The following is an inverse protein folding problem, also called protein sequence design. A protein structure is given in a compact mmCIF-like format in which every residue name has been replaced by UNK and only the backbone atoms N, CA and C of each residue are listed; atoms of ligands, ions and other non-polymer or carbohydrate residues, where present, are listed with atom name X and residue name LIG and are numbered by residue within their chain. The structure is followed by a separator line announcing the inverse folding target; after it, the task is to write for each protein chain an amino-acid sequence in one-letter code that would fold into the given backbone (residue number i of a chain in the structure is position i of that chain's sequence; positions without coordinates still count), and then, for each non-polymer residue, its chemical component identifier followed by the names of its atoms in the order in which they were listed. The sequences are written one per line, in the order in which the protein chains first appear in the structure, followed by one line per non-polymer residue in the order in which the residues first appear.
data_IF_743801256375
#
_entry.id   IF_743801256375
#
_cell.length_a   1.000
_cell.length_b   1.000
_cell.length_c   1.000
_cell.angle_alpha   90.00
_cell.angle_beta   90.00
_cell.angle_gamma   90.00
#
_symmetry.space_group_name_H-M   'P 1'
#
loop_
_entity.id
_entity.type
_entity.pdbx_description
1 polymer ?
#
# COMPACT_ATOMS: atom_id res chain seq x y z
N UNK A 1 5.64 0.79 21.91
CA UNK A 1 6.10 -0.01 20.86
C UNK A 1 5.95 0.70 19.34
N UNK A 2 6.85 0.98 18.49
CA UNK A 2 6.86 1.86 17.09
C UNK A 2 5.67 1.51 16.06
N UNK A 3 5.56 0.52 16.12
CA UNK A 3 4.05 -0.10 14.80
C UNK A 3 2.76 -0.31 15.81
N UNK A 4 3.12 0.42 17.01
CA UNK A 4 1.16 -0.11 17.68
C UNK A 4 0.58 1.40 16.89
N UNK A 5 1.03 2.42 16.80
CA UNK A 5 0.53 3.92 15.83
C UNK A 5 -0.39 3.19 14.83
N UNK A 6 0.32 2.26 13.94
CA UNK A 6 0.59 1.67 12.41
C UNK A 6 -0.76 0.42 12.63
N UNK A 7 -1.23 -0.03 13.53
CA UNK A 7 -2.43 -0.90 14.12
C UNK A 7 -2.05 -1.92 13.29
N UNK A 8 -0.46 -2.37 12.96
CA UNK A 8 -0.16 -3.67 12.24
C UNK A 8 -0.56 -4.83 13.05
N UNK A 9 -1.22 -5.09 14.15
CA UNK A 9 -1.67 -6.13 15.37
C UNK A 9 -2.11 -7.17 14.40
N UNK A 10 -1.01 -8.28 14.49
CA UNK A 10 -1.70 -9.46 13.68
C UNK A 10 -3.09 -9.89 13.47
N UNK A 11 -3.52 -10.15 15.16
CA UNK A 11 -4.69 -10.81 15.19
C UNK A 11 -6.11 -9.45 14.87
N UNK A 12 -5.99 -8.42 14.34
CA UNK A 12 -6.59 -7.21 13.88
C UNK A 12 -6.57 -6.71 12.65
N UNK A 13 -5.27 -6.78 12.06
CA UNK A 13 -5.39 -5.87 10.73
C UNK A 13 -5.41 -4.60 11.21
N UNK A 14 -4.89 -4.01 9.94
CA UNK A 14 -5.32 -2.43 10.04
C UNK A 14 -6.50 -1.98 9.02
N UNK A 15 -7.44 -1.32 9.38
CA UNK A 15 -8.30 -0.46 8.88
C UNK A 15 -7.77 0.18 7.71
N UNK A 16 -8.47 0.53 6.60
CA UNK A 16 -8.23 1.51 5.72
C UNK A 16 -8.26 2.85 6.41
N UNK A 17 -9.06 3.41 7.44
CA UNK A 17 -9.24 4.71 7.21
C UNK A 17 -8.26 4.93 9.12
N UNK A 18 -7.38 3.79 9.07
CA UNK A 18 -6.60 3.84 10.23
C UNK A 18 -4.99 3.86 9.25
N UNK A 19 -4.51 3.66 8.04
CA UNK A 19 -3.65 3.63 7.28
C UNK A 19 -3.30 5.06 7.06
N UNK A 20 -3.51 5.86 7.19
CA UNK A 20 -3.11 7.36 6.58
C UNK A 20 -2.46 7.66 8.14
N UNK A 21 -3.11 7.87 9.41
CA UNK A 21 -3.24 7.82 10.78
C UNK A 21 -2.10 7.03 11.30
N UNK A 22 -1.96 6.01 10.98
CA UNK A 22 -0.55 4.96 11.15
C UNK A 22 1.01 5.59 10.89
N UNK A 23 0.83 5.64 9.41
CA UNK A 23 1.66 5.70 8.94
C UNK A 23 2.31 7.53 9.15
N UNK A 24 1.72 8.09 9.04
CA UNK A 24 2.23 9.50 10.31
C UNK A 24 2.38 9.83 11.10
N UNK A 25 2.01 8.98 12.29
CA UNK A 25 2.71 8.59 13.58
C UNK A 25 3.87 7.94 13.15
N UNK A 26 3.81 7.02 12.78
CA UNK A 26 5.61 6.47 12.54
C UNK A 26 6.49 7.45 11.94
N UNK A 27 6.20 8.17 10.96
CA UNK A 27 7.03 9.17 10.38
C UNK A 27 7.29 10.37 11.44
N UNK A 28 6.15 10.53 12.14
CA UNK A 28 6.63 11.82 13.53
C UNK A 28 7.50 10.87 14.98
N UNK A 29 6.96 9.60 14.80
CA UNK A 29 8.23 8.96 15.66
C UNK A 29 9.85 9.02 15.57
N UNK A 30 9.93 9.09 14.28
CA UNK A 30 11.46 9.22 13.66
C UNK A 30 11.68 10.68 13.11
N UNK A 31 10.96 11.97 13.61
CA UNK A 31 11.37 13.19 13.58
C UNK A 31 11.13 13.39 11.89
N UNK A 32 10.51 12.96 11.26
CA UNK A 32 10.48 12.73 9.56
C UNK A 32 9.43 13.92 9.46
N UNK A 33 9.84 15.16 8.90
CA UNK A 33 8.73 16.09 7.95
C UNK A 33 7.80 15.67 7.36
N UNK A 34 6.09 15.67 7.66
CA UNK A 34 5.17 15.38 6.36
C UNK A 34 4.62 15.89 5.59
N UNK A 35 5.19 16.10 4.43
CA UNK A 35 5.02 17.14 3.30
C UNK A 35 3.37 16.99 3.01
N UNK A 36 3.00 15.68 3.36
CA UNK A 36 1.28 15.56 2.60
C UNK A 36 1.22 14.24 2.47
N UNK A 37 -0.14 13.49 2.38
CA UNK A 37 -0.78 12.31 2.08
C UNK A 37 -1.69 12.09 1.32
N UNK A 38 -2.03 11.03 0.96
CA UNK A 38 -3.46 10.74 -0.49
C UNK A 38 -3.81 9.36 -0.31
N UNK A 39 -5.21 9.10 -1.33
CA UNK A 39 -5.16 8.04 -1.72
C UNK A 39 -6.12 7.82 -2.76
N UNK A 40 -6.39 6.93 -3.62
CA UNK A 40 -7.04 6.72 -4.81
C UNK A 40 -8.10 5.02 -3.97
N UNK A 41 -9.68 4.94 -4.00
CA UNK A 41 -10.00 3.97 -3.74
C UNK A 41 -10.66 3.65 -4.82
N UNK A 42 -11.53 2.73 -4.67
CA UNK A 42 -12.34 2.20 -5.64
C UNK A 42 -13.88 2.68 -4.97
N UNK A 43 -14.36 3.76 -6.10
CA UNK A 43 -15.29 3.94 -6.46
C UNK A 43 -16.89 3.44 -7.25
N UNK A 44 -17.77 3.57 -7.05
CA UNK A 44 -18.88 2.97 -8.32
C UNK A 44 -18.59 3.42 -9.71
N UNK A 45 -17.55 4.35 -9.95
CA UNK A 45 -17.13 4.49 -10.90
C UNK A 45 -15.55 4.66 -11.52
N UNK A 46 -14.88 3.58 -10.21
CA UNK A 46 -13.50 4.23 -10.75
C UNK A 46 -12.61 3.17 -9.74
N UNK A 47 -11.82 2.68 -10.29
CA UNK A 47 -10.77 1.46 -9.77
C UNK A 47 -9.39 2.31 -9.12
N UNK A 48 -8.75 1.75 -8.27
CA UNK A 48 -6.85 2.59 -8.05
C UNK A 48 -6.45 1.96 -9.56
N UNK A 49 -6.13 3.41 -9.97
CA UNK A 49 -5.46 2.85 -11.85
C UNK A 49 -4.25 2.73 -11.62
N UNK A 50 -3.56 1.98 -12.49
CA UNK A 50 -2.09 1.88 -12.80
C UNK A 50 -1.34 3.25 -12.43
N UNK A 51 -1.67 3.90 -13.17
CA UNK A 51 -1.13 5.33 -13.73
C UNK A 51 -0.89 5.89 -12.31
N UNK A 52 -1.95 5.65 -11.10
CA UNK A 52 -1.88 6.27 -9.73
C UNK A 52 -0.91 5.84 -9.08
N UNK A 53 -0.71 4.51 -9.18
CA UNK A 53 0.12 3.60 -8.50
C UNK A 53 1.56 4.20 -9.23
N UNK A 54 2.18 3.85 -10.40
CA UNK A 54 3.07 4.35 -11.12
C UNK A 54 3.92 5.66 -10.52
N UNK A 55 2.73 6.79 -11.05
CA UNK A 55 3.06 8.36 -10.57
C UNK A 55 3.35 8.54 -8.81
N UNK A 56 3.02 7.55 -8.17
CA UNK A 56 3.56 7.94 -6.24
C UNK A 56 4.66 7.09 -6.68
N UNK A 57 5.33 6.02 -6.93
CA UNK A 57 6.46 5.03 -7.28
C UNK A 57 7.41 6.32 -7.88
N UNK A 58 7.27 6.49 -8.95
CA UNK A 58 8.52 7.29 -9.54
C UNK A 58 8.98 8.44 -9.18
N UNK A 59 8.11 8.49 -7.97
CA UNK A 59 8.28 9.96 -6.84
C UNK A 59 9.07 9.74 -5.38
N UNK A 60 9.49 8.41 -5.71
CA UNK A 60 10.02 7.47 -4.61
C UNK A 60 9.02 7.82 -3.21
N UNK A 61 8.01 7.97 -3.90
CA UNK A 61 6.51 7.90 -2.38
C UNK A 61 6.29 6.08 -2.72
N UNK A 62 6.79 5.58 -1.91
CA UNK A 62 5.76 3.93 -1.03
C UNK A 62 4.36 4.25 -1.00
N UNK A 63 3.69 3.01 -1.22
CA UNK A 63 2.23 3.23 -1.26
C UNK A 63 1.59 1.64 -0.33
N UNK A 64 0.61 1.71 0.44
CA UNK A 64 -0.03 0.90 1.40
C UNK A 64 -1.14 0.85 0.15
N UNK A 65 -1.22 -0.77 -0.76
CA UNK A 65 -2.14 -1.33 -1.20
C UNK A 65 -3.26 -2.06 -0.42
N UNK A 66 -4.22 -1.53 -0.85
CA UNK A 66 -5.72 -2.34 0.04
C UNK A 66 -6.32 -3.28 -1.00
N UNK A 67 -6.19 -4.54 -0.98
CA UNK A 67 -6.91 -5.94 -1.68
C UNK A 67 -8.17 -6.48 -0.60
N UNK A 68 -8.99 -6.75 -1.63
CA UNK A 68 -10.60 -7.40 -1.59
C UNK A 68 -11.12 -8.70 -2.24
N UNK A 69 -11.11 -9.67 -1.81
CA UNK A 69 -11.38 -10.94 -2.24
C UNK A 69 -10.15 -11.39 -3.24
N UNK A 70 -9.10 -11.12 -2.72
CA UNK A 70 -7.39 -11.56 -3.79
C UNK A 70 -7.69 -12.73 -3.45
N UNK A 71 -7.67 -13.96 -4.72
CA UNK A 71 -7.41 -14.98 -4.70
C UNK A 71 -6.49 -15.90 -3.86
N UNK A 72 -5.14 -15.03 -2.84
CA UNK A 72 -3.91 -15.60 -2.67
C UNK A 72 -4.29 -14.98 -1.39
N UNK A 73 -3.97 -13.28 -1.10
CA UNK A 73 -4.35 -13.15 -0.03
C UNK A 73 -5.41 -12.49 1.01
N UNK A 74 -6.51 -12.65 0.45
CA UNK A 74 -7.66 -12.50 0.79
C UNK A 74 -8.42 -11.19 1.14
N UNK A 75 -8.74 -10.61 1.96
CA UNK A 75 -8.96 -9.03 2.26
C UNK A 75 -7.47 -8.39 3.38
N UNK A 76 -6.69 -7.85 2.80
CA UNK A 76 -5.46 -7.79 3.08
C UNK A 76 -4.61 -6.60 2.85
N UNK A 77 -3.68 -5.61 3.53
CA UNK A 77 -2.98 -4.72 3.00
C UNK A 77 -1.42 -5.04 2.45
N UNK A 78 -1.13 -4.30 1.84
CA UNK A 78 0.25 -4.97 1.47
C UNK A 78 1.10 -3.32 0.95
N UNK A 79 2.77 -3.29 1.05
CA UNK A 79 3.48 -2.15 0.66
C UNK A 79 3.39 -2.11 -0.35
N UNK A 80 3.51 -1.29 -1.21
CA UNK A 80 3.90 -1.36 -2.53
C UNK A 80 5.34 0.06 -2.19
N UNK A 81 6.47 -1.01 -2.92
CA UNK A 81 7.62 -0.03 -3.14
C UNK A 81 8.28 0.03 -4.54
N UNK A 82 7.65 -0.29 -5.38
CA UNK A 82 7.94 -0.37 -7.02
C UNK A 82 7.39 -1.03 -7.86
N UNK A 83 7.69 -1.28 -9.17
CA UNK A 83 6.61 -1.81 -10.32
C UNK A 83 7.70 -2.23 -11.44
N UNK A 84 7.07 -3.57 -11.98
CA UNK A 84 8.04 -3.88 -13.33
C UNK A 84 6.49 -3.95 -14.28
N UNK A 85 6.83 -3.72 -15.15
CA UNK A 85 5.71 -3.89 -16.59
C UNK A 85 6.65 -4.76 -17.67
N UNK A 86 5.47 -6.02 -18.01
CA UNK A 86 6.03 -7.04 -18.60
C UNK A 86 5.26 -7.32 -19.53
N UNK A 87 5.80 -8.12 -20.79
CA UNK A 87 4.36 -8.74 -21.93
C UNK A 87 3.49 -9.16 -21.77
N UNK A 88 3.85 -9.95 -20.40
CA UNK A 88 2.29 -10.91 -19.44
C UNK A 88 1.44 -10.11 -18.44
N UNK A 89 2.19 -8.73 -18.06
CA UNK A 89 1.52 -7.47 -17.65
C UNK A 89 1.95 -7.07 -16.68
N UNK A 90 1.16 -6.07 -15.77
CA UNK A 90 2.04 -5.17 -14.87
C UNK A 90 2.24 -5.99 -13.38
N UNK A 91 3.14 -5.48 -12.84
CA UNK A 91 3.36 -6.52 -11.62
C UNK A 91 3.67 -5.04 -10.53
N UNK A 92 3.38 -5.51 -9.18
CA UNK A 92 3.66 -4.41 -7.93
C UNK A 92 4.97 -5.38 -7.24
N UNK A 93 6.23 -4.71 -6.78
CA UNK A 93 6.54 -5.14 -6.30
C UNK A 93 6.93 -4.76 -4.38
N UNK A 94 6.62 -5.88 -3.65
CA UNK A 94 5.56 -5.91 -2.43
C UNK A 94 6.32 -6.04 -1.02
N UNK A 95 5.89 -5.80 -0.41
CA UNK A 95 6.52 -6.66 1.15
C UNK A 95 4.83 -6.87 1.53
N UNK A 96 4.53 -8.02 1.19
CA UNK A 96 3.33 -8.73 2.11
C UNK A 96 2.82 -8.75 3.57
N UNK A 97 4.14 -8.77 4.07
CA UNK A 97 4.12 -9.41 5.70
C UNK A 97 3.76 -10.67 5.90
N UNK A 98 3.42 -11.52 4.87
CA UNK A 98 3.76 -12.78 4.92
C UNK A 98 4.59 -13.37 4.90
N UNK A 99 6.08 -13.00 4.30
CA UNK A 99 6.92 -13.18 3.90
C UNK A 99 8.01 -12.66 4.66
N UNK A 100 9.45 -12.80 4.90
CA UNK A 100 10.32 -12.30 4.94
C UNK A 100 11.13 -11.39 4.12
N UNK A 101 10.50 -10.98 3.10
CA UNK A 101 10.99 -10.60 2.36
C UNK A 101 10.36 -9.44 1.58
N UNK A 102 10.99 -8.15 1.17
CA UNK A 102 10.19 -7.06 0.40
C UNK A 102 10.11 -6.80 -1.02
N UNK A 103 10.26 -8.20 -1.38
CA UNK A 103 10.71 -7.83 -2.78
C UNK A 103 10.01 -9.52 -3.69
N UNK A 104 8.86 -9.35 -3.25
CA UNK A 104 7.30 -9.79 -3.94
C UNK A 104 7.08 -9.55 -5.06
N UNK A 105 6.77 -10.10 -6.22
CA UNK A 105 5.23 -9.38 -7.33
C UNK A 105 4.65 -9.84 -7.23
N UNK A 106 3.58 -9.33 -7.50
CA UNK A 106 1.85 -9.28 -7.41
C UNK A 106 1.40 -8.79 -8.82
N UNK A 107 0.62 -9.49 -9.11
CA UNK A 107 0.33 -9.16 -10.53
C UNK A 107 -1.22 -8.06 -10.15
N UNK A 108 -0.97 -6.57 -10.68
CA UNK A 108 -1.72 -5.85 -10.79
C UNK A 108 -3.34 -6.04 -12.02
N UNK A 109 -4.51 -6.51 -10.78
CA UNK A 109 -5.40 -7.00 -11.17
C UNK A 109 -6.66 -6.42 -10.42
N UNK A 110 -8.34 -6.60 -10.48
CA UNK A 110 -9.09 -5.73 -10.59
C UNK A 110 -9.31 -6.16 -9.23
N UNK A 111 -8.64 -6.93 -8.05
CA UNK A 111 -8.86 -7.07 -6.73
C UNK A 111 -8.07 -5.75 -5.85
N UNK A 112 -7.42 -4.47 -6.45
CA UNK A 112 -7.08 -3.62 -5.49
C UNK A 112 -8.04 -2.87 -5.83
N UNK A 113 -8.41 -2.20 -4.13
CA UNK A 113 -9.46 -1.31 -3.70
C UNK A 113 -9.25 -0.25 -3.27
N UNK A 114 -7.99 -0.28 -2.65
CA UNK A 114 -7.18 1.17 -2.47
C UNK A 114 -5.59 1.07 -2.70
N UNK A 115 -4.96 2.49 -2.90
CA UNK A 115 -3.83 2.88 -2.91
C UNK A 115 -3.89 4.33 -1.68
N UNK A 116 -2.78 3.86 -0.91
CA UNK A 116 -2.41 4.95 0.38
C UNK A 116 -1.39 5.35 0.34
N UNK A 117 -1.01 6.55 0.24
CA UNK A 117 0.65 7.17 0.82
C UNK A 117 0.50 7.99 1.82
N UNK A 118 1.94 8.69 2.67
CA UNK A 118 2.29 9.46 3.05
C UNK A 118 3.94 9.86 2.24
N UNK A 119 4.21 11.40 1.99
CA UNK A 119 5.35 11.63 2.00
C UNK A 119 5.45 12.80 2.47
N UNK A 120 7.21 12.53 3.02
CA UNK A 120 8.10 13.30 3.73
C UNK A 120 8.38 14.35 2.75
#
# INVERSE_FOLDING_TARGET
MLYSGMRTEYSKGTADKEIIPGIRAFARSRYDDIAGSGSQTEGVFSSVSWGFITDQIDQSIPLIVVLHGDSKYGDHSILCVGYQECSDGNFLRIADGASKTISNFYYFKGSVKGAYYVRW
#
